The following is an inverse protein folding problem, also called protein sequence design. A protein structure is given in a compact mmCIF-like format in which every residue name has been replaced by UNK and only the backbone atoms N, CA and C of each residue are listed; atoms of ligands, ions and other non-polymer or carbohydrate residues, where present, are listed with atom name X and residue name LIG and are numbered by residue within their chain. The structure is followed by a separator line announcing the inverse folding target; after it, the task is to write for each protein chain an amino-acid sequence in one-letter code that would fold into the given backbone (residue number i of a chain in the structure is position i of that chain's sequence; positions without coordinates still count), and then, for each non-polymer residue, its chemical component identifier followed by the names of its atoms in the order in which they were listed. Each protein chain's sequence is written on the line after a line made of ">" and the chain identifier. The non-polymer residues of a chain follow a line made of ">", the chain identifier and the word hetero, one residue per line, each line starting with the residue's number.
data_IF_609855334436
#
_entry.id   IF_609855334436
#
_cell.length_a   1.000
_cell.length_b   1.000
_cell.length_c   1.000
_cell.angle_alpha   90.00
_cell.angle_beta   90.00
_cell.angle_gamma   90.00
#
_symmetry.space_group_name_H-M   'P 1'
#
loop_
_entity.id
_entity.type
_entity.pdbx_description
1 polymer ?
#
# COMPACT_ATOMS: atom_id res chain seq x y z
N UNK A 1 12.74 -17.29 0.23
CA UNK A 1 10.97 -17.82 0.82
C UNK A 1 9.77 -17.37 0.39
N UNK A 2 8.83 -18.07 0.58
CA UNK A 2 7.81 -17.85 0.09
C UNK A 2 6.96 -16.91 0.59
N UNK A 3 6.41 -15.91 0.02
CA UNK A 3 5.31 -15.07 0.66
C UNK A 3 3.89 -15.65 1.16
N UNK A 4 3.46 -15.29 2.38
CA UNK A 4 2.50 -15.96 3.38
C UNK A 4 0.81 -14.55 2.84
N UNK A 5 0.08 -14.97 3.24
CA UNK A 5 -1.12 -14.12 3.38
C UNK A 5 -1.80 -13.97 3.96
N UNK A 6 -2.66 -13.08 4.33
CA UNK A 6 -3.65 -12.82 5.90
C UNK A 6 -4.67 -11.82 5.18
N UNK A 7 -6.04 -11.97 5.17
CA UNK A 7 -6.92 -11.13 5.10
C UNK A 7 -6.82 -10.09 6.15
N UNK A 8 -6.85 -8.42 5.58
CA UNK A 8 -6.40 -7.61 6.34
C UNK A 8 -7.17 -6.08 5.88
N UNK A 9 -7.72 -5.07 6.92
CA UNK A 9 -9.19 -4.18 5.63
C UNK A 9 -7.88 -3.48 6.25
N UNK A 10 -7.32 -3.41 7.17
CA UNK A 10 -6.21 -2.21 7.47
C UNK A 10 -6.96 -1.39 8.80
N UNK A 11 -7.96 -2.08 9.27
CA UNK A 11 -8.85 -1.71 10.41
C UNK A 11 -10.44 -0.74 9.47
N UNK A 12 -9.99 -0.77 8.00
CA UNK A 12 -11.28 0.68 8.00
C UNK A 12 -12.76 -0.29 8.62
N UNK A 13 -13.14 -1.47 8.69
CA UNK A 13 -14.07 -2.17 9.46
C UNK A 13 -14.53 -1.50 10.65
N UNK A 14 -13.74 -1.44 11.29
CA UNK A 14 -13.10 -0.75 12.96
C UNK A 14 -13.03 0.40 13.12
N UNK A 15 -12.85 1.36 11.52
CA UNK A 15 -12.66 2.51 11.67
C UNK A 15 -14.47 3.74 11.81
N UNK A 16 -15.26 2.51 11.76
CA UNK A 16 -16.38 3.10 11.54
C UNK A 16 -16.62 4.03 9.96
N UNK A 17 -16.01 3.81 9.26
CA UNK A 17 -15.97 4.46 7.87
C UNK A 17 -16.59 3.52 6.82
N UNK A 18 -17.28 2.67 7.03
CA UNK A 18 -18.01 1.26 6.55
C UNK A 18 -16.38 0.22 5.60
N UNK A 19 -17.55 -1.02 4.78
CA UNK A 19 -16.93 -1.87 4.30
C UNK A 19 -17.00 -1.56 3.11
N UNK A 20 -17.13 -1.07 2.62
CA UNK A 20 -17.47 -0.75 1.17
C UNK A 20 -16.99 -0.82 0.06
N UNK A 21 -16.33 -1.46 -1.10
CA UNK A 21 -15.17 -1.11 -1.60
C UNK A 21 -14.88 0.18 -2.68
N UNK A 22 -13.75 0.62 -2.56
CA UNK A 22 -13.19 1.51 -2.88
C UNK A 22 -11.59 1.64 -3.41
N UNK A 23 -11.61 2.41 -3.88
CA UNK A 23 -10.06 2.56 -4.40
C UNK A 23 -8.78 2.48 -3.40
N UNK A 24 -9.32 2.24 -2.14
CA UNK A 24 -8.52 2.50 -1.25
C UNK A 24 -7.24 1.90 -0.71
N UNK A 25 -6.54 0.56 -1.66
CA UNK A 25 -5.51 -0.16 -1.60
C UNK A 25 -4.23 0.70 -0.43
N UNK A 26 -3.93 2.53 -0.98
CA UNK A 26 -3.32 2.72 -0.49
C UNK A 26 -3.23 2.92 0.93
N UNK A 27 -4.49 3.42 1.42
CA UNK A 27 -4.85 3.34 2.45
C UNK A 27 -4.57 2.51 3.08
N UNK A 28 -5.05 1.51 2.80
CA UNK A 28 -5.10 0.37 3.95
C UNK A 28 -3.41 -0.10 3.93
N UNK A 29 -2.89 -0.01 2.72
CA UNK A 29 -1.29 -0.54 3.13
C UNK A 29 -0.78 0.66 3.69
N UNK A 30 -0.90 2.01 3.86
CA UNK A 30 0.25 2.53 4.59
C UNK A 30 -0.32 2.70 6.04
N UNK A 31 -1.98 2.66 6.49
CA UNK A 31 -2.57 1.90 7.66
C UNK A 31 -1.75 0.72 8.79
N UNK A 32 -1.70 -0.12 7.47
CA UNK A 32 -0.99 -1.28 8.09
C UNK A 32 0.46 -1.32 8.28
N UNK A 33 0.95 -0.66 7.30
CA UNK A 33 2.90 -0.61 7.41
C UNK A 33 2.99 -0.03 8.78
N UNK A 34 2.49 1.28 8.84
CA UNK A 34 2.58 2.63 10.05
C UNK A 34 2.27 1.91 11.48
N UNK A 35 1.28 1.25 10.83
CA UNK A 35 0.50 0.64 12.32
C UNK A 35 -0.70 1.23 12.83
N UNK A 36 -0.80 2.48 12.64
CA UNK A 36 -1.43 3.50 12.17
C UNK A 36 -3.22 3.27 12.00
N UNK A 37 -4.29 3.59 12.64
CA UNK A 37 -5.51 3.54 12.23
C UNK A 37 -5.84 3.98 10.46
N UNK A 38 -6.99 3.36 10.58
CA UNK A 38 -7.46 3.22 8.95
C UNK A 38 -7.92 5.22 9.08
N UNK A 39 -8.70 5.08 9.90
CA UNK A 39 -9.41 7.43 9.64
C UNK A 39 -8.22 7.90 9.72
N UNK A 40 -7.43 7.70 10.80
CA UNK A 40 -6.17 8.30 10.72
C UNK A 40 -5.09 8.63 9.73
N UNK A 41 -4.99 7.28 9.20
CA UNK A 41 -4.09 7.43 7.73
C UNK A 41 -5.03 7.92 6.32
N UNK A 42 -6.43 8.24 6.07
CA UNK A 42 -7.10 8.61 5.49
C UNK A 42 -7.47 10.22 5.69
N UNK A 43 -7.55 10.35 6.93
CA UNK A 43 -7.72 12.28 7.27
C UNK A 43 -6.11 12.57 6.76
N UNK A 44 -5.11 12.02 6.93
CA UNK A 44 -4.06 12.87 6.70
C UNK A 44 -3.36 13.03 5.13
N UNK A 45 -3.84 11.88 4.59
CA UNK A 45 -4.01 11.64 2.53
C UNK A 45 -4.28 12.71 2.30
N UNK A 46 -5.89 12.53 2.72
CA UNK A 46 -7.16 13.60 2.33
C UNK A 46 -6.65 14.83 2.58
N UNK A 47 -5.71 15.28 3.55
CA UNK A 47 -5.25 16.63 4.23
C UNK A 47 -4.17 17.24 2.97
N UNK A 48 -3.15 16.14 2.65
CA UNK A 48 -1.98 16.24 1.98
C UNK A 48 -2.65 16.49 0.44
N UNK A 49 -3.98 15.88 0.01
CA UNK A 49 -4.33 15.77 -1.37
C UNK A 49 -5.00 17.04 -1.23
N UNK A 50 -5.59 17.83 -0.25
CA UNK A 50 -6.52 18.96 -0.51
C UNK A 50 -5.17 20.14 -0.43
N UNK A 51 -4.10 19.93 0.29
CA UNK A 51 -2.89 20.84 -0.08
C UNK A 51 -2.22 20.93 -1.25
N UNK A 52 -1.90 19.81 -2.08
CA UNK A 52 -1.27 19.39 -3.09
C UNK A 52 -2.10 20.01 -4.15
N UNK A 53 -2.96 19.84 -4.31
CA UNK A 53 -4.48 20.54 -5.57
C UNK A 53 -4.62 21.65 -5.02
N UNK A 54 -4.30 22.57 -3.97
CA UNK A 54 -5.19 23.53 -4.00
C UNK A 54 -6.75 24.09 -3.31
N UNK A 55 -6.93 22.68 -2.99
CA UNK A 55 -8.54 22.08 -2.72
C UNK A 55 -9.18 21.60 -3.72
N UNK A 56 -8.79 21.08 -4.84
CA UNK A 56 -9.35 20.66 -5.95
C UNK A 56 -10.01 19.84 -5.88
N UNK A 57 -8.86 18.38 -4.99
CA UNK A 57 -9.62 17.18 -4.62
C UNK A 57 -9.45 16.80 -3.48
N UNK A 58 -10.38 16.86 -2.49
CA UNK A 58 -10.61 16.24 -1.19
C UNK A 58 -10.56 14.61 -0.50
N UNK A 59 -10.53 13.49 -0.88
CA UNK A 59 -10.70 12.81 -1.09
C UNK A 59 -9.69 11.80 -1.88
N UNK A 60 -9.46 10.51 -1.20
CA UNK A 60 -8.20 9.52 -1.75
C UNK A 60 -9.51 8.41 -2.01
N UNK A 61 -10.82 8.80 -1.39
CA UNK A 61 -11.59 7.71 -1.63
C UNK A 61 -11.82 6.81 -2.90
N UNK A 62 -11.36 7.62 -4.27
CA UNK A 62 -11.28 6.59 -5.76
C UNK A 62 -10.08 6.42 -6.01
N UNK A 63 -8.83 6.44 -5.02
CA UNK A 63 -7.67 6.67 -5.52
C UNK A 63 -7.11 7.32 -5.07
N UNK A 64 -5.77 7.02 -4.55
CA UNK A 64 -4.93 8.32 -3.98
C UNK A 64 -3.63 8.67 -5.48
N UNK A 65 -3.71 9.44 -5.87
CA UNK A 65 -2.81 10.06 -7.05
C UNK A 65 -1.34 9.66 -6.63
N UNK A 66 -0.66 9.13 -7.29
CA UNK A 66 0.54 8.78 -7.02
C UNK A 66 1.63 9.71 -6.26
N UNK A 67 1.88 10.80 -6.91
CA UNK A 67 2.09 12.21 -6.15
C UNK A 67 2.34 12.58 -4.56
N UNK A 68 0.84 12.36 -4.20
CA UNK A 68 0.20 12.46 -2.87
C UNK A 68 0.83 11.17 -1.70
N UNK A 69 0.89 9.77 -2.28
CA UNK A 69 0.96 9.06 -1.56
C UNK A 69 2.87 8.56 -1.30
N UNK A 70 3.43 9.04 -2.75
CA UNK A 70 4.78 9.52 -2.72
C UNK A 70 5.31 10.54 -1.46
N UNK A 71 4.47 11.72 -1.97
CA UNK A 71 5.24 12.78 -0.59
C UNK A 71 4.83 12.11 0.72
N UNK A 72 3.43 11.68 1.01
CA UNK A 72 3.52 11.58 2.27
C UNK A 72 4.16 10.48 2.75
N UNK A 73 4.67 9.23 2.23
CA UNK A 73 5.42 8.28 2.58
C UNK A 73 7.04 8.43 2.37
N UNK A 74 7.45 9.80 1.73
CA UNK A 74 9.07 10.29 1.75
C UNK A 74 8.73 11.18 3.02
N UNK A 75 7.81 12.05 3.37
CA UNK A 75 7.83 12.83 4.07
C UNK A 75 8.39 12.11 5.74
N UNK A 76 7.72 10.86 5.48
CA UNK A 76 7.94 9.55 6.94
C UNK A 76 8.86 8.74 6.60
N UNK A 77 9.67 8.70 6.28
CA UNK A 77 11.18 8.51 6.41
C UNK A 77 11.06 6.95 5.24
N UNK A 78 10.18 7.20 4.24
CA UNK A 78 10.50 5.83 3.24
C UNK A 78 11.11 5.91 1.94
N UNK A 79 12.01 5.12 1.62
CA UNK A 79 12.25 5.17 0.21
C UNK A 79 11.87 4.22 -0.73
N UNK A 80 11.59 5.12 -1.78
CA UNK A 80 11.12 3.98 -3.19
C UNK A 80 12.49 3.40 -3.97
N UNK A 81 12.18 1.68 -3.63
CA UNK A 81 13.44 0.69 -4.68
C UNK A 81 12.36 0.25 -5.73
N UNK A 82 13.24 1.11 -7.00
CA UNK A 82 11.80 0.16 -7.93
C UNK A 82 12.74 -0.64 -8.43
N UNK A 83 12.17 -1.90 -8.93
CA UNK A 83 12.44 -3.50 -9.51
C UNK A 83 11.85 -3.58 -10.89
N UNK A 84 11.97 -3.19 -12.08
CA UNK A 84 12.02 -3.54 -13.05
C UNK A 84 12.27 -4.62 -13.57
N UNK A 85 11.46 -5.61 -13.90
CA UNK A 85 11.65 -6.53 -14.96
C UNK A 85 11.49 -7.86 -13.64
N UNK A 86 11.06 -7.72 -12.37
CA UNK A 86 11.29 -8.91 -11.20
C UNK A 86 9.51 -8.82 -11.08
N UNK A 87 9.10 -10.01 -10.55
CA UNK A 87 7.25 -10.58 -9.92
C UNK A 87 7.94 -10.39 -8.33
N UNK A 88 6.85 -10.48 -8.06
CA UNK A 88 6.42 -10.01 -6.26
C UNK A 88 7.12 -11.35 -5.72
N UNK A 89 7.00 -12.82 -6.34
CA UNK A 89 7.35 -13.82 -5.78
C UNK A 89 9.29 -14.05 -5.77
N UNK A 90 9.42 -13.07 -6.46
CA UNK A 90 11.04 -12.91 -6.42
C UNK A 90 11.74 -12.47 -5.70
N UNK A 91 10.93 -11.76 -4.74
CA UNK A 91 11.71 -11.00 -3.65
C UNK A 91 11.76 -11.43 -2.50
N UNK A 92 12.55 -11.20 -1.42
CA UNK A 92 12.44 -11.67 -0.02
C UNK A 92 12.06 -10.76 0.48
N UNK A 93 10.81 -10.40 1.63
CA UNK A 93 10.83 -10.04 2.50
C UNK A 93 10.40 -9.87 3.71
N UNK A 94 10.95 -11.07 4.21
CA UNK A 94 11.59 -11.40 5.12
C UNK A 94 11.83 -10.50 6.13
N UNK A 95 11.54 -10.05 7.88
CA UNK A 95 11.91 -9.54 8.42
C UNK A 95 11.85 -8.54 8.13
N UNK A 96 10.74 -7.56 7.25
CA UNK A 96 10.78 -6.30 6.31
C UNK A 96 9.55 -5.93 6.22
N UNK A 97 9.44 -4.89 6.65
CA UNK A 97 7.95 -4.29 6.51
C UNK A 97 7.95 -3.07 5.59
N UNK A 98 7.08 -3.58 4.28
CA UNK A 98 7.01 -2.89 3.00
C UNK A 98 6.05 -2.51 2.50
N UNK A 99 5.70 -1.45 1.46
CA UNK A 99 4.43 -1.01 0.92
C UNK A 99 5.32 -1.59 -0.82
N UNK A 100 4.18 -2.64 -1.02
CA UNK A 100 4.82 -2.88 -2.13
C UNK A 100 3.95 -2.48 -3.45
N UNK A 101 4.15 -1.93 -4.80
CA UNK A 101 3.66 -1.55 -5.42
C UNK A 101 3.34 -2.06 -6.95
N UNK A 102 2.50 -3.44 -7.24
CA UNK A 102 1.95 -3.62 -8.16
C UNK A 102 1.31 -2.62 -9.39
N UNK A 103 1.27 -3.24 -10.58
CA UNK A 103 0.14 -2.95 -11.50
C UNK A 103 -1.63 -2.80 -10.65
N UNK A 104 -1.48 -1.10 -10.77
CA UNK A 104 -2.92 -0.81 -10.22
C UNK A 104 -3.54 -1.06 -8.60
N UNK A 105 -2.36 -1.71 -7.92
CA UNK A 105 -2.62 -1.86 -6.91
C UNK A 105 -1.39 -1.67 -5.63
N UNK A 106 -1.47 -1.22 -4.30
CA UNK A 106 -0.79 -1.45 -3.09
C UNK A 106 -1.13 -2.29 -2.25
N UNK A 107 0.07 -2.78 -2.07
CA UNK A 107 -0.30 -4.09 -0.50
C UNK A 107 1.37 -3.66 0.36
N UNK A 108 0.75 -4.39 1.49
CA UNK A 108 1.38 -4.05 2.61
C UNK A 108 2.27 -5.37 2.90
N UNK A 109 3.05 -5.52 3.33
CA UNK A 109 4.18 -7.52 3.52
C UNK A 109 4.44 -6.57 4.68
N UNK A 110 4.43 -7.47 5.57
CA UNK A 110 4.98 -7.74 6.68
C UNK A 110 5.12 -8.73 7.21
N UNK A 111 6.65 -8.50 7.20
CA UNK A 111 7.65 -10.08 7.84
C UNK A 111 7.33 -11.25 6.70
N UNK A 112 7.42 -10.61 5.38
CA UNK A 112 7.15 -11.61 4.56
C UNK A 112 5.37 -12.03 4.13
N UNK A 113 4.46 -11.61 4.90
CA UNK A 113 2.94 -11.97 5.14
C UNK A 113 2.53 -10.53 4.33
N UNK A 114 1.85 -11.00 3.20
CA UNK A 114 0.77 -9.53 2.20
C UNK A 114 -0.22 -9.72 3.64
N UNK A 115 -0.69 -8.45 4.20
CA UNK A 115 -1.68 -8.35 4.60
C UNK A 115 -2.71 -7.11 3.61
N UNK A 116 -3.75 -7.75 2.98
CA UNK A 116 -4.79 -7.47 2.17
C UNK A 116 -5.96 -7.68 2.46
N UNK A 117 -7.19 -7.29 1.60
CA UNK A 117 -8.46 -7.64 1.42
C UNK A 117 -8.57 -8.74 0.72
N UNK A 118 -7.60 -9.09 0.14
CA UNK A 118 -7.98 -10.54 -1.12
C UNK A 118 -6.08 -10.36 -1.28
N UNK A 119 -6.13 -11.85 -2.13
CA UNK A 119 -4.41 -12.59 -2.04
C UNK A 119 -4.04 -11.88 -3.33
N UNK A 120 -3.43 -10.89 -2.95
CA UNK A 120 -2.59 -10.21 -3.97
C UNK A 120 -1.68 -10.41 -4.59
N UNK A 121 -0.96 -11.60 -3.65
CA UNK A 121 0.08 -12.15 -4.07
C UNK A 121 -0.29 -12.82 -5.86
N UNK A 122 -1.56 -13.41 -6.03
CA UNK A 122 -1.64 -13.87 -7.58
C UNK A 122 -1.82 -13.33 -8.43
N UNK A 123 -1.61 -13.38 -9.55
CA UNK A 123 -2.03 -12.70 -10.78
C UNK A 123 -2.79 -13.65 -11.75
N UNK A 124 -3.33 -13.56 -12.63
CA UNK A 124 -3.79 -14.49 -13.57
C UNK A 124 -3.25 -13.81 -14.64
N UNK A 125 -3.05 -12.72 -15.10
CA UNK A 125 -1.98 -12.12 -16.18
C UNK A 125 -0.63 -12.37 -16.51
N UNK A 126 0.03 -12.98 -15.45
CA UNK A 126 1.51 -13.51 -15.58
C UNK A 126 0.87 -15.13 -15.85
N UNK A 127 2.51 -15.64 -16.43
CA UNK A 127 2.57 -16.52 -16.76
C UNK A 127 2.61 -17.33 -15.39
N UNK A 128 3.27 -16.94 -14.43
CA UNK A 128 4.52 -17.71 -13.41
C UNK A 128 3.38 -17.46 -12.14
N UNK A 129 2.07 -16.22 -12.34
CA UNK A 129 0.67 -16.65 -11.46
C UNK A 129 1.33 -15.43 -10.49
N UNK A 130 2.19 -14.91 -10.58
CA UNK A 130 2.93 -13.63 -9.21
C UNK A 130 2.37 -11.72 -9.88
N UNK A 131 1.88 -11.23 -9.56
CA UNK A 131 2.08 -10.10 -10.01
C UNK A 131 3.82 -9.71 -10.35
N UNK A 132 3.59 -8.43 -11.06
CA UNK A 132 5.04 -7.66 -11.40
C UNK A 132 5.16 -6.92 -10.53
N UNK A 133 6.59 -6.73 -9.75
CA UNK A 133 6.63 -6.17 -8.54
C UNK A 133 7.26 -5.01 -9.39
N UNK A 134 6.79 -3.69 -9.21
CA UNK A 134 6.73 -2.35 -9.85
C UNK A 134 7.65 -1.45 -9.08
N UNK A 135 7.83 -1.42 -7.65
CA UNK A 135 8.64 -0.68 -6.60
C UNK A 135 8.12 -1.65 -5.63
N UNK A 136 8.92 -1.21 -4.63
CA UNK A 136 8.62 -0.66 -3.26
C UNK A 136 8.94 0.37 -2.11
N UNK A 137 8.02 0.88 -1.24
CA UNK A 137 8.97 1.63 -0.31
C UNK A 137 8.92 1.13 1.39
N UNK A 138 9.89 1.25 1.32
CA UNK A 138 10.62 0.81 3.00
C UNK A 138 11.02 2.04 3.97
N UNK A 139 10.55 1.67 5.14
CA UNK A 139 11.15 2.89 5.79
C UNK A 139 13.02 2.85 6.34
N UNK A 140 13.33 3.86 5.98
CA UNK A 140 14.76 4.16 6.59
C UNK A 140 14.81 4.01 8.14
N UNK A 141 15.28 2.98 8.59
CA UNK A 141 15.49 3.14 10.54
C UNK A 141 16.81 4.06 10.76
N UNK A 142 16.56 4.95 11.08
CA UNK A 142 17.52 5.93 11.72
C UNK A 142 18.37 5.42 13.11
#
# INVERSE_FOLDING_TARGET
>A
MTLTFKKSDGGKADSGLGTARSGDCVIRAIAIAEQQGYRKTKAGLNDLLHEMTGGLQRSCNDGTPLPVSHKYLTDRGYVLTLTKGTYLCDNDFTGRTVIACIPRHNMAIVNGQVLDTWDSRKSRRTKCGSPKLEGFYEKVSN
#
